data_IF_425052895801
#
_entry.id   IF_425052895801
#
_cell.length_a   1.000
_cell.length_b   1.000
_cell.length_c   1.000
_cell.angle_alpha   90.00
_cell.angle_beta   90.00
_cell.angle_gamma   90.00
#
_symmetry.space_group_name_H-M   'P 1'
#
loop_
_entity.id
_entity.type
_entity.pdbx_description
1 polymer ?
#
# COMPACT_ATOMS: atom_id res chain seq x y z
N UNK A 1 25.19 13.72 9.97
CA UNK A 1 24.70 12.31 10.69
C UNK A 1 26.09 11.92 11.44
N UNK A 2 26.70 11.51 12.72
CA UNK A 2 28.25 10.94 13.29
C UNK A 2 28.34 9.71 12.65
N UNK A 3 29.61 9.61 12.15
CA UNK A 3 29.54 7.59 11.54
C UNK A 3 29.43 7.23 12.18
N UNK A 4 29.39 6.98 13.55
CA UNK A 4 29.25 6.13 14.51
C UNK A 4 28.08 5.19 14.68
N UNK A 5 26.98 6.18 14.10
CA UNK A 5 25.97 5.55 13.67
C UNK A 5 25.10 4.43 12.31
N UNK A 6 26.28 4.58 11.88
CA UNK A 6 25.97 4.18 10.46
C UNK A 6 26.83 2.51 10.04
N UNK A 7 27.70 2.48 11.27
CA UNK A 7 28.14 1.13 11.58
C UNK A 7 27.37 0.19 12.40
N UNK A 8 26.82 0.79 13.32
CA UNK A 8 25.84 -0.14 13.85
C UNK A 8 24.70 -0.70 13.22
N UNK A 9 24.24 0.20 12.20
CA UNK A 9 23.11 -0.62 11.04
C UNK A 9 23.33 -1.23 10.22
N UNK A 10 24.45 -1.04 9.26
CA UNK A 10 25.08 -2.39 8.64
C UNK A 10 25.43 -3.59 9.50
N UNK A 11 25.74 -3.83 10.75
CA UNK A 11 25.93 -5.26 11.48
C UNK A 11 24.62 -5.72 11.82
N UNK A 12 23.48 -4.85 11.97
CA UNK A 12 22.29 -5.65 11.97
C UNK A 12 21.48 -6.24 10.97
N UNK A 13 21.74 -5.59 9.70
CA UNK A 13 21.03 -5.71 7.96
C UNK A 13 21.86 -6.75 7.74
N UNK A 14 23.56 -7.66 8.03
CA UNK A 14 24.35 -8.52 7.87
C UNK A 14 23.84 -9.78 8.64
N UNK A 15 23.24 -9.77 9.73
CA UNK A 15 22.66 -11.02 10.54
C UNK A 15 21.29 -11.39 9.95
N UNK A 16 20.48 -10.47 9.42
CA UNK A 16 19.20 -10.88 8.91
C UNK A 16 19.27 -11.09 7.53
N UNK A 17 20.31 -11.13 6.74
CA UNK A 17 20.75 -11.43 5.60
C UNK A 17 20.83 -12.87 5.48
N UNK A 18 21.40 -13.57 6.61
CA UNK A 18 22.05 -15.51 6.25
C UNK A 18 20.68 -16.22 6.59
N UNK A 19 19.74 -16.19 6.71
CA UNK A 19 18.38 -16.67 6.86
C UNK A 19 17.42 -17.37 5.79
N UNK A 20 17.87 -16.55 4.64
CA UNK A 20 16.94 -17.54 3.50
C UNK A 20 17.90 -18.00 1.97
N UNK A 21 18.44 -18.52 2.22
CA UNK A 21 18.58 -19.91 1.23
C UNK A 21 17.74 -20.76 1.08
N UNK A 22 17.07 -20.08 -0.15
CA UNK A 22 16.13 -21.57 -0.89
C UNK A 22 14.90 -21.39 -0.60
N UNK A 23 14.47 -20.48 -2.08
CA UNK A 23 13.33 -20.83 -2.46
C UNK A 23 13.25 -20.51 -4.19
N UNK A 24 13.60 -20.98 -5.31
CA UNK A 24 13.45 -20.28 -6.38
C UNK A 24 12.10 -20.90 -6.97
N UNK A 25 11.51 -19.88 -7.61
CA UNK A 25 10.38 -20.02 -8.39
C UNK A 25 10.62 -19.46 -9.42
N UNK A 26 10.83 -20.01 -11.19
CA UNK A 26 10.83 -19.64 -12.08
C UNK A 26 9.56 -19.11 -12.73
N UNK A 27 9.01 -17.86 -12.80
CA UNK A 27 7.90 -17.55 -14.20
C UNK A 27 8.20 -16.70 -15.35
N UNK A 28 8.07 -17.98 -16.35
CA UNK A 28 8.41 -17.88 -17.39
C UNK A 28 7.84 -16.59 -18.27
N UNK A 29 7.89 -15.71 -18.90
CA UNK A 29 7.15 -14.91 -19.73
C UNK A 29 7.09 -15.17 -20.51
N UNK A 30 5.48 -15.13 -21.66
CA UNK A 30 5.19 -15.45 -22.94
C UNK A 30 4.84 -13.96 -23.22
N UNK A 31 5.24 -13.27 -23.87
CA UNK A 31 4.56 -12.20 -24.59
C UNK A 31 3.70 -12.46 -25.36
N UNK A 32 2.89 -11.23 -25.56
CA UNK A 32 2.27 -10.96 -26.93
C UNK A 32 1.79 -9.52 -27.39
N UNK A 33 2.15 -9.20 -28.14
CA UNK A 33 2.19 -7.91 -28.95
C UNK A 33 0.18 -7.58 -29.26
N UNK A 34 -0.36 -6.27 -28.65
CA UNK A 34 -0.53 -5.37 -30.35
C UNK A 34 -1.52 -4.31 -29.81
N UNK A 35 -0.69 -3.28 -31.02
CA UNK A 35 -0.80 -2.03 -30.94
C UNK A 35 -2.02 -1.65 -31.45
N UNK A 36 -2.84 -0.27 -31.06
CA UNK A 36 -3.71 0.72 -32.05
C UNK A 36 -4.61 1.79 -30.64
N UNK A 37 -3.93 2.74 -31.05
CA UNK A 37 -4.08 4.48 -30.97
C UNK A 37 -5.41 4.26 -31.37
N UNK A 38 -6.51 5.23 -30.37
CA UNK A 38 -7.69 6.09 -30.74
C UNK A 38 -7.87 7.11 -29.54
N UNK A 39 -8.44 8.03 -29.55
CA UNK A 39 -8.75 8.76 -28.78
C UNK A 39 -10.63 9.44 -28.23
N UNK A 40 -10.27 9.31 -26.82
CA UNK A 40 -11.67 10.25 -25.97
C UNK A 40 -12.87 9.94 -26.38
N UNK A 41 -13.38 9.64 -25.35
CA UNK A 41 -14.56 10.12 -23.97
C UNK A 41 -15.36 9.41 -22.93
N UNK A 42 -15.59 9.90 -21.99
CA UNK A 42 -16.30 9.65 -21.06
C UNK A 42 -17.34 8.53 -20.72
N UNK A 43 -17.53 8.07 -19.46
CA UNK A 43 -18.34 7.73 -18.60
C UNK A 43 -18.31 5.76 -18.50
N UNK A 44 -18.17 5.77 -17.61
CA UNK A 44 -18.23 4.87 -16.10
C UNK A 44 -18.55 3.39 -16.58
N UNK A 45 -18.21 2.51 -16.01
CA UNK A 45 -18.20 0.98 -15.03
C UNK A 45 -18.47 -0.13 -16.27
N UNK A 46 -17.02 -0.59 -15.74
CA UNK A 46 -17.02 -2.16 -16.01
C UNK A 46 -15.45 -2.58 -15.33
N UNK A 47 -15.25 -2.85 -14.06
CA UNK A 47 -14.61 -3.53 -13.59
C UNK A 47 -14.08 -4.80 -14.60
N UNK A 48 -13.00 -4.42 -15.13
CA UNK A 48 -11.99 -5.50 -15.65
C UNK A 48 -10.57 -5.81 -15.33
N UNK A 49 -9.17 -5.99 -14.86
CA UNK A 49 -9.19 -7.35 -15.00
C UNK A 49 -8.12 -7.59 -13.90
N UNK A 50 -9.02 -8.02 -12.41
CA UNK A 50 -8.48 -7.94 -11.53
C UNK A 50 -7.79 -9.33 -11.01
N UNK A 51 -6.24 -9.46 -11.09
CA UNK A 51 -5.82 -10.35 -9.98
C UNK A 51 -5.31 -9.23 -9.06
N UNK A 52 -6.13 -8.85 -8.42
CA UNK A 52 -5.62 -7.67 -7.47
C UNK A 52 -5.19 -8.44 -6.10
N UNK A 53 -4.35 -7.29 -5.12
CA UNK A 53 -4.17 -7.68 -4.09
C UNK A 53 -5.14 -7.73 -3.25
N UNK A 54 -4.76 -9.33 -2.43
CA UNK A 54 -5.77 -9.31 -1.13
C UNK A 54 -4.73 -8.68 0.10
N UNK A 55 -5.67 -8.10 0.98
CA UNK A 55 -5.05 -7.34 2.39
C UNK A 55 -5.16 -7.85 3.24
N UNK A 56 -4.57 -8.09 4.19
CA UNK A 56 -4.23 -8.54 5.35
C UNK A 56 -4.96 -8.22 6.50
N UNK A 57 -6.60 -8.82 6.43
CA UNK A 57 -7.58 -8.24 7.16
C UNK A 57 -7.19 -7.88 8.80
N UNK A 58 -6.70 -9.24 9.22
CA UNK A 58 -5.97 -9.15 10.86
C UNK A 58 -5.03 -8.36 11.43
N UNK A 59 -4.24 -7.76 10.27
CA UNK A 59 -2.99 -6.93 10.29
C UNK A 59 -3.56 -5.73 10.38
N UNK A 60 -4.61 -5.44 9.41
CA UNK A 60 -4.87 -3.70 9.04
C UNK A 60 -6.19 -3.47 10.34
N UNK A 61 -6.95 -4.50 11.18
CA UNK A 61 -7.78 -4.20 11.97
C UNK A 61 -6.61 -3.86 13.24
N UNK A 62 -5.31 -4.62 13.68
CA UNK A 62 -4.75 -4.43 14.42
C UNK A 62 -4.07 -2.78 14.76
N UNK A 63 -4.34 -2.04 13.57
CA UNK A 63 -3.38 -0.78 13.17
C UNK A 63 -4.62 0.41 13.37
N UNK A 64 -6.02 -0.19 13.63
CA UNK A 64 -6.91 0.97 13.56
C UNK A 64 -6.16 2.14 15.22
N UNK A 65 -6.92 3.43 15.23
CA UNK A 65 -6.40 4.07 15.97
C UNK A 65 -5.16 4.60 15.98
N UNK A 66 -3.70 4.09 15.15
CA UNK A 66 -2.58 4.02 15.14
C UNK A 66 -2.33 5.53 13.61
N UNK A 67 -1.27 6.15 14.27
CA UNK A 67 -0.90 6.75 12.96
C UNK A 67 0.43 6.03 12.26
N UNK A 68 0.34 5.58 11.15
CA UNK A 68 1.62 4.85 10.30
C UNK A 68 1.72 5.49 8.99
N UNK A 69 2.96 5.11 8.90
CA UNK A 69 3.54 5.30 7.04
C UNK A 69 2.51 4.51 6.04
N UNK A 70 2.77 4.91 4.43
CA UNK A 70 2.27 4.37 3.47
C UNK A 70 3.05 2.93 3.32
N UNK A 71 4.63 3.10 3.85
CA UNK A 71 5.24 1.43 3.99
C UNK A 71 4.96 1.07 5.28
N UNK A 72 4.57 1.15 5.44
CA UNK A 72 4.20 0.24 7.09
C UNK A 72 2.66 -0.17 6.34
N UNK A 73 1.49 0.59 5.97
CA UNK A 73 0.90 -0.28 5.56
C UNK A 73 1.06 -1.92 4.64
N UNK A 74 2.27 -0.93 3.36
CA UNK A 74 2.27 -2.16 2.16
C UNK A 74 3.12 -3.15 3.43
N UNK A 75 3.96 -2.94 4.16
CA UNK A 75 4.94 -4.32 4.84
C UNK A 75 3.97 -4.70 5.52
N UNK A 76 2.65 -4.45 6.09
CA UNK A 76 1.85 -5.28 6.92
C UNK A 76 0.57 -6.21 6.94
N UNK A 77 0.43 -5.28 5.59
CA UNK A 77 -0.98 -5.61 5.16
C UNK A 77 -0.99 -6.31 3.42
N UNK A 78 0.06 -5.44 2.91
CA UNK A 78 0.29 -5.68 1.43
C UNK A 78 0.20 -4.71 0.88
N UNK A 79 0.78 -4.62 -0.70
CA UNK A 79 0.18 -3.80 -1.57
C UNK A 79 -1.32 -3.31 -1.78
N UNK A 80 -1.38 -2.14 -1.83
CA UNK A 80 -3.34 -2.10 -2.29
C UNK A 80 -3.36 -1.68 -3.78
N UNK A 81 -4.74 -2.35 -4.32
CA UNK A 81 -5.13 -1.94 -5.62
C UNK A 81 -4.83 -0.20 -6.23
N UNK A 82 -5.16 0.16 -5.07
CA UNK A 82 -5.32 2.25 -5.41
C UNK A 82 -5.47 2.82 -3.62
N UNK A 83 -5.04 3.95 -4.17
CA UNK A 83 -4.85 5.18 -3.02
C UNK A 83 -5.50 6.48 -3.18
N UNK A 84 -6.91 7.00 -2.24
CA UNK A 84 -6.97 7.94 -2.61
C UNK A 84 -7.11 8.62 -1.19
N UNK A 85 -6.39 10.12 -1.50
CA UNK A 85 -6.34 11.16 -0.63
C UNK A 85 -7.53 12.40 -1.10
N UNK A 86 -8.64 12.39 -0.08
CA UNK A 86 -9.92 13.47 -0.16
C UNK A 86 -9.94 14.52 0.88
N UNK A 87 -9.34 15.72 0.68
CA UNK A 87 -9.58 16.42 1.10
C UNK A 87 -10.83 17.64 1.07
N UNK A 88 -12.35 16.89 1.18
CA UNK A 88 -13.59 17.60 0.92
C UNK A 88 -14.04 17.29 3.09
N UNK A 89 -13.38 16.52 3.79
CA UNK A 89 -13.38 16.39 5.53
C UNK A 89 -13.48 18.17 5.67
N UNK A 90 -14.58 17.87 6.85
CA UNK A 90 -15.59 19.11 6.78
C UNK A 90 -14.42 20.31 8.12
N UNK A 91 -13.59 19.70 8.08
CA UNK A 91 -12.56 20.45 9.11
C UNK A 91 -11.20 21.06 8.13
N UNK A 92 -10.92 22.06 8.62
CA UNK A 92 -9.41 22.92 7.54
C UNK A 92 -8.41 22.14 7.97
N UNK A 93 -7.14 20.88 7.28
CA UNK A 93 -6.21 20.39 7.52
C UNK A 93 -6.61 18.79 8.18
N UNK A 94 -7.70 18.36 7.54
CA UNK A 94 -7.84 16.93 8.04
C UNK A 94 -8.48 16.34 6.70
N UNK A 95 -7.27 15.77 6.21
CA UNK A 95 -7.99 14.80 4.52
C UNK A 95 -8.06 13.59 5.23
N UNK A 96 -9.26 13.22 3.96
CA UNK A 96 -8.89 11.41 4.62
C UNK A 96 -8.28 10.52 3.29
N UNK A 97 -7.95 9.71 3.95
CA UNK A 97 -7.15 8.81 2.91
C UNK A 97 -7.54 7.07 2.73
N UNK A 98 -7.17 6.36 2.27
CA UNK A 98 -8.58 4.85 1.58
C UNK A 98 -7.68 4.59 1.06
N UNK A 99 -7.30 3.32 1.37
CA UNK A 99 -6.51 2.07 0.58
C UNK A 99 -7.40 1.21 0.07
N UNK A 100 -7.55 0.92 -1.11
CA UNK A 100 -8.32 -0.38 -1.82
C UNK A 100 -7.73 -1.46 -1.84
N UNK A 101 -8.09 -2.80 -1.07
CA UNK A 101 -7.48 -3.99 -1.92
C UNK A 101 -8.81 -4.72 -2.16
N UNK A 102 -8.91 -6.02 -2.92
CA UNK A 102 -9.74 -6.92 -3.71
C UNK A 102 -10.85 -7.20 -2.22
N UNK A 103 -10.21 -7.82 -0.99
CA UNK A 103 -11.37 -7.86 0.23
C UNK A 103 -11.81 -6.96 1.08
N UNK A 104 -10.41 -5.62 0.93
CA UNK A 104 -10.94 -4.95 2.52
C UNK A 104 -10.49 -3.26 1.69
N UNK A 105 -11.08 -2.31 3.07
CA UNK A 105 -10.63 -1.33 2.34
C UNK A 105 -10.50 -0.34 3.73
N UNK A 106 -9.18 0.17 3.91
CA UNK A 106 -9.26 1.04 5.46
C UNK A 106 -8.88 2.29 5.02
N UNK A 107 -10.18 2.68 5.65
CA UNK A 107 -10.39 4.04 6.01
C UNK A 107 -9.47 5.19 6.90
N UNK A 108 -8.97 6.32 6.88
CA UNK A 108 -7.73 6.63 7.39
C UNK A 108 -7.69 8.24 7.41
N UNK A 109 -7.43 9.24 8.56
CA UNK A 109 -7.05 10.44 8.15
C UNK A 109 -5.52 10.67 8.24
N UNK A 110 -5.34 11.99 7.96
CA UNK A 110 -4.20 12.79 7.69
C UNK A 110 -3.81 14.34 7.70
N UNK A 111 -3.20 14.43 8.59
CA UNK A 111 -3.39 15.95 9.28
C UNK A 111 -2.00 16.68 8.36
N UNK A 112 -0.97 15.74 7.85
CA UNK A 112 0.02 16.32 7.35
C UNK A 112 0.27 16.14 5.68
N UNK A 113 -1.19 16.16 5.46
CA UNK A 113 -0.84 16.11 3.63
C UNK A 113 -0.54 14.19 3.33
N UNK A 114 -0.77 13.68 4.11
CA UNK A 114 -0.75 12.19 3.42
C UNK A 114 0.82 11.84 4.27
N UNK A 115 1.53 12.26 4.27
CA UNK A 115 2.62 11.68 5.23
C UNK A 115 2.53 11.05 6.04
N UNK A 116 1.43 10.82 7.10
CA UNK A 116 1.21 9.54 7.58
C UNK A 116 -0.60 9.27 8.09
N UNK A 117 -0.89 8.56 8.44
CA UNK A 117 -2.23 7.97 8.19
C UNK A 117 -2.49 7.80 9.62
N UNK A 118 -3.54 8.25 10.41
CA UNK A 118 -4.10 7.69 11.48
C UNK A 118 -5.24 6.63 11.01
N UNK A 119 -5.52 5.51 11.03
CA UNK A 119 -6.20 4.30 10.65
C UNK A 119 -7.71 4.86 11.49
N UNK A 120 -8.67 4.80 11.09
CA UNK A 120 -9.77 4.96 11.23
C UNK A 120 -11.05 3.78 11.69
N UNK A 121 -10.98 3.05 10.41
CA UNK A 121 -12.04 1.85 9.94
C UNK A 121 -11.03 0.69 9.34
N UNK A 122 -11.50 -0.37 8.77
CA UNK A 122 -11.48 -1.73 7.97
C UNK A 122 -12.85 -1.83 7.56
N UNK A 123 -13.27 -1.90 6.46
CA UNK A 123 -14.10 -2.10 5.89
C UNK A 123 -13.92 -3.42 4.95
N UNK A 124 -15.02 -4.53 4.65
CA UNK A 124 -15.03 -5.72 3.84
C UNK A 124 -15.88 -4.98 2.29
N UNK A 125 -14.79 -4.82 1.38
CA UNK A 125 -15.73 -5.25 0.19
C UNK A 125 -16.26 -6.25 -0.64
#
# INVERSE_FOLDING_TARGET
MSGKKKILLVVVILLIGAAFIGIGVAVTNSTVKDTQTTEASENEDKKSSTTGNVGDKEAAEKMIDQTVTREEIEEKVGEWNDFELDGNGCERGVYAGKFYYDNIRINSRTYDKGETFRIVAVNEE
#
